data_IF_587407817762
#
_entry.id   IF_587407817762
#
_cell.length_a   1.000
_cell.length_b   1.000
_cell.length_c   1.000
_cell.angle_alpha   90.00
_cell.angle_beta   90.00
_cell.angle_gamma   90.00
#
_symmetry.space_group_name_H-M   'P 1'
#
loop_
_entity.id
_entity.type
_entity.pdbx_description
1 polymer ?
#
# COMPACT_ATOMS: atom_id res chain seq x y z
N UNK A 1 -13.58 101.48 26.98
CA UNK A 1 -13.91 102.50 25.35
C UNK A 1 -13.67 101.25 24.78
N UNK A 2 -14.78 100.84 23.48
CA UNK A 2 -14.79 99.80 23.01
C UNK A 2 -13.19 99.14 21.79
N UNK A 3 -13.44 98.19 21.68
CA UNK A 3 -12.90 96.85 20.64
C UNK A 3 -13.42 95.79 20.22
N UNK A 4 -14.99 96.08 19.43
CA UNK A 4 -14.32 95.32 17.77
C UNK A 4 -13.66 94.43 17.59
N UNK A 5 -14.44 93.86 17.56
CA UNK A 5 -15.41 92.94 15.93
C UNK A 5 -14.35 91.48 15.69
N UNK A 6 -14.38 90.18 15.65
CA UNK A 6 -14.34 88.93 15.04
C UNK A 6 -14.83 89.32 13.69
N UNK A 7 -14.28 89.05 12.66
CA UNK A 7 -14.77 88.38 11.31
C UNK A 7 -14.25 88.21 10.10
N UNK A 8 -12.76 87.61 10.01
CA UNK A 8 -12.09 86.58 8.80
C UNK A 8 -11.78 85.35 8.66
N UNK A 9 -12.85 84.43 8.79
CA UNK A 9 -12.63 82.89 8.58
C UNK A 9 -13.13 81.67 7.88
N UNK A 10 -13.74 82.84 6.87
CA UNK A 10 -14.89 81.95 6.31
C UNK A 10 -14.67 82.02 4.35
N UNK A 11 -13.35 82.72 3.90
CA UNK A 11 -13.26 82.77 2.57
C UNK A 11 -12.11 81.58 2.22
N UNK A 12 -11.40 81.13 3.08
CA UNK A 12 -10.32 80.55 2.75
C UNK A 12 -10.52 78.92 2.07
N UNK A 13 -11.63 78.63 2.97
CA UNK A 13 -11.75 77.03 2.61
C UNK A 13 -12.94 76.92 1.10
N UNK A 14 -13.56 77.92 0.35
CA UNK A 14 -14.00 77.75 -0.98
C UNK A 14 -13.40 77.57 -1.88
N UNK A 15 -11.93 78.33 -2.17
CA UNK A 15 -11.12 78.30 -3.45
C UNK A 15 -10.40 77.15 -3.21
N UNK A 16 -10.20 76.52 -1.98
CA UNK A 16 -9.46 75.38 -2.10
C UNK A 16 -9.96 73.88 -2.46
N UNK A 17 -10.92 73.39 -2.16
CA UNK A 17 -12.33 72.66 -2.84
C UNK A 17 -12.25 72.60 -4.11
N UNK A 18 -12.73 73.95 -5.17
CA UNK A 18 -12.92 74.19 -6.81
C UNK A 18 -11.25 73.70 -7.06
N UNK A 19 -10.34 73.30 -6.35
CA UNK A 19 -8.39 73.08 -6.86
C UNK A 19 -8.41 72.12 -6.66
N UNK A 20 -9.09 71.61 -6.50
CA UNK A 20 -8.57 69.89 -6.52
C UNK A 20 -9.05 68.80 -8.18
N UNK A 21 -7.69 68.44 -8.14
CA UNK A 21 -7.42 67.64 -9.23
C UNK A 21 -8.33 66.62 -9.47
N UNK A 22 -9.33 66.86 -10.63
CA UNK A 22 -9.83 65.29 -10.73
C UNK A 22 -9.54 63.64 -10.81
N UNK A 23 -9.91 63.25 -9.59
CA UNK A 23 -9.41 61.56 -10.06
C UNK A 23 -9.18 61.24 -11.19
N UNK A 24 -7.57 60.62 -11.26
CA UNK A 24 -7.44 60.34 -12.47
C UNK A 24 -8.38 59.44 -12.71
N UNK A 25 -9.05 59.73 -14.52
CA UNK A 25 -9.76 58.32 -14.83
C UNK A 25 -8.98 57.43 -14.95
N UNK A 26 -10.25 56.16 -13.96
CA UNK A 26 -9.45 54.80 -14.20
C UNK A 26 -9.44 54.43 -15.66
N UNK A 27 -8.99 53.95 -16.12
CA UNK A 27 -9.51 53.44 -17.71
C UNK A 27 -10.17 52.40 -17.62
N UNK A 28 -11.21 52.24 -17.95
CA UNK A 28 -12.18 51.04 -17.89
C UNK A 28 -11.75 50.23 -18.77
N UNK A 29 -11.12 49.45 -18.24
CA UNK A 29 -10.81 48.67 -18.90
C UNK A 29 -11.71 47.17 -19.32
N UNK A 30 -11.93 47.22 -20.95
CA UNK A 30 -12.78 46.86 -21.08
C UNK A 30 -12.45 45.11 -20.73
N UNK A 31 -13.86 44.81 -20.40
CA UNK A 31 -13.96 43.54 -20.06
C UNK A 31 -13.35 42.56 -21.26
N UNK A 32 -12.37 41.86 -21.01
CA UNK A 32 -11.72 40.67 -21.94
C UNK A 32 -13.17 40.37 -23.20
N UNK A 33 -13.07 40.28 -24.40
CA UNK A 33 -14.01 39.75 -24.95
C UNK A 33 -14.31 38.23 -24.67
N UNK A 34 -15.96 38.07 -24.26
CA UNK A 34 -15.90 36.33 -24.29
C UNK A 34 -15.36 35.21 -24.85
N UNK A 35 -14.65 35.62 -25.64
CA UNK A 35 -13.70 34.63 -26.69
C UNK A 35 -12.31 34.47 -25.75
N UNK A 36 -11.98 35.12 -24.68
CA UNK A 36 -10.53 35.12 -24.38
C UNK A 36 -10.85 34.55 -22.57
N UNK A 37 -12.53 34.04 -22.51
CA UNK A 37 -12.93 33.81 -20.99
C UNK A 37 -12.93 31.96 -21.71
N UNK A 38 -13.10 31.88 -22.97
CA UNK A 38 -13.26 30.53 -23.13
C UNK A 38 -11.50 30.05 -23.12
N UNK A 39 -10.82 30.82 -23.33
CA UNK A 39 -9.38 30.02 -23.24
C UNK A 39 -8.92 29.34 -22.08
N UNK A 40 -9.44 29.82 -20.58
CA UNK A 40 -9.11 29.24 -19.62
C UNK A 40 -10.39 28.00 -19.64
N UNK A 41 -10.35 27.25 -20.42
CA UNK A 41 -10.65 25.74 -20.41
C UNK A 41 -9.88 25.04 -18.98
N UNK A 42 -10.70 25.25 -17.70
CA UNK A 42 -9.81 24.56 -16.21
C UNK A 42 -9.21 23.47 -17.19
N UNK A 43 -7.73 23.00 -17.36
CA UNK A 43 -7.20 21.93 -17.54
C UNK A 43 -7.27 20.79 -17.06
N UNK A 44 -7.73 19.42 -17.84
CA UNK A 44 -8.58 18.06 -17.13
C UNK A 44 -7.97 18.18 -15.65
N UNK A 45 -8.32 17.86 -14.83
CA UNK A 45 -7.47 17.43 -13.24
C UNK A 45 -6.59 16.30 -13.77
N UNK A 46 -5.37 16.19 -13.42
CA UNK A 46 -4.67 14.72 -13.46
C UNK A 46 -5.43 13.90 -13.07
N UNK A 47 -5.17 12.57 -13.82
CA UNK A 47 -6.20 11.22 -13.23
C UNK A 47 -4.93 10.41 -12.41
N UNK A 48 -4.80 10.32 -11.56
CA UNK A 48 -3.71 9.17 -10.94
C UNK A 48 -4.51 8.03 -10.72
N UNK A 49 -3.32 6.79 -11.08
CA UNK A 49 -3.60 5.54 -10.77
C UNK A 49 -3.79 5.01 -9.24
N UNK A 50 -4.94 4.07 -8.94
CA UNK A 50 -5.03 3.93 -7.66
C UNK A 50 -4.04 3.58 -7.12
N UNK A 51 -3.43 3.36 -5.69
CA UNK A 51 -2.19 2.87 -5.21
C UNK A 51 -2.52 1.30 -4.56
N UNK A 52 -2.06 0.60 -5.53
CA UNK A 52 -2.32 -0.51 -4.94
C UNK A 52 -1.92 -1.45 -3.49
N UNK A 53 -0.95 -0.62 -2.64
CA UNK A 53 -1.29 -0.98 -1.27
C UNK A 53 -2.45 -0.63 -0.47
N UNK A 54 -3.34 -0.06 -1.02
CA UNK A 54 -4.43 0.42 -0.65
C UNK A 54 -5.70 -0.79 -0.39
N UNK A 55 -5.04 -1.76 -1.35
CA UNK A 55 -6.36 -3.41 -1.57
C UNK A 55 -5.98 -4.13 -0.94
N UNK A 56 -4.28 -3.76 -0.29
CA UNK A 56 -3.66 -4.80 0.44
C UNK A 56 -3.80 -4.74 1.85
N UNK A 57 -3.45 -6.07 2.56
CA UNK A 57 -3.47 -6.00 4.08
C UNK A 57 -2.15 -4.96 4.37
N UNK A 58 -2.38 -4.15 5.89
CA UNK A 58 -0.80 -3.68 6.59
C UNK A 58 -0.34 -4.76 7.04
N UNK A 59 0.78 -4.55 6.42
CA UNK A 59 1.96 -5.41 6.24
C UNK A 59 2.36 -5.87 8.13
N UNK A 60 2.24 -5.13 9.39
CA UNK A 60 2.09 -5.57 10.57
C UNK A 60 1.00 -6.20 10.87
N UNK A 61 -0.15 -6.10 10.69
CA UNK A 61 -1.30 -6.66 10.63
C UNK A 61 -1.38 -8.49 10.30
N UNK A 62 -1.02 -8.12 8.71
CA UNK A 62 -0.82 -9.88 8.22
C UNK A 62 0.08 -10.99 8.68
N UNK A 63 1.07 -9.89 9.29
CA UNK A 63 2.32 -10.24 9.73
C UNK A 63 1.86 -11.24 11.33
N UNK A 64 1.31 -10.12 11.79
CA UNK A 64 0.90 -10.66 13.49
C UNK A 64 -0.37 -12.35 13.49
N UNK A 65 -1.25 -11.73 12.03
CA UNK A 65 -2.26 -12.75 11.91
C UNK A 65 -1.67 -13.99 11.49
N UNK A 66 -0.57 -14.01 10.64
CA UNK A 66 0.02 -15.62 10.49
C UNK A 66 0.94 -15.90 11.62
N UNK A 67 1.41 -15.14 12.26
CA UNK A 67 1.93 -15.62 13.39
C UNK A 67 1.08 -16.00 14.62
N UNK A 68 -0.22 -15.29 14.79
CA UNK A 68 -1.11 -16.32 15.48
C UNK A 68 -1.71 -17.65 15.33
N UNK A 69 -2.20 -17.55 13.97
CA UNK A 69 -2.40 -18.78 13.16
C UNK A 69 -0.94 -20.63 13.18
N UNK A 70 0.11 -19.54 12.81
CA UNK A 70 1.19 -20.39 12.76
C UNK A 70 1.52 -20.85 14.18
N UNK A 71 1.16 -20.31 15.17
CA UNK A 71 1.20 -20.93 16.80
C UNK A 71 0.41 -21.88 16.98
N UNK A 72 -0.84 -22.11 15.88
CA UNK A 72 -2.06 -23.07 16.22
C UNK A 72 -1.83 -24.53 15.34
N UNK A 73 -1.00 -24.63 14.62
CA UNK A 73 -0.92 -25.44 13.67
C UNK A 73 -0.04 -26.58 13.95
N UNK A 74 -0.50 -27.33 13.90
CA UNK A 74 -0.55 -29.01 14.75
C UNK A 74 1.03 -29.61 13.92
N UNK A 75 2.19 -29.73 14.09
CA UNK A 75 3.27 -30.28 13.38
C UNK A 75 2.95 -31.35 12.79
N UNK A 76 2.20 -32.52 13.19
CA UNK A 76 1.69 -33.45 12.79
C UNK A 76 -0.27 -33.37 13.56
N UNK A 77 -1.38 -34.60 12.62
CA UNK A 77 -2.09 -34.61 12.49
C UNK A 77 -2.76 -36.12 12.41
N UNK A 78 -3.12 -37.46 12.98
CA UNK A 78 -3.34 -38.59 13.11
C UNK A 78 -2.34 -39.46 11.71
N UNK A 79 -0.86 -39.73 12.07
CA UNK A 79 0.09 -39.88 10.98
C UNK A 79 -0.32 -39.42 9.74
N UNK A 80 -0.22 -38.06 10.25
CA UNK A 80 0.40 -37.02 9.14
C UNK A 80 1.28 -35.92 9.17
N UNK A 81 2.00 -35.95 8.42
CA UNK A 81 3.16 -34.44 9.01
C UNK A 81 3.09 -33.53 8.26
N UNK A 82 3.37 -31.94 9.10
CA UNK A 82 3.51 -30.87 8.28
C UNK A 82 4.04 -30.37 7.60
N UNK A 83 4.21 -30.19 6.17
CA UNK A 83 5.40 -29.86 5.34
C UNK A 83 5.34 -28.58 5.49
N UNK A 84 4.24 -27.70 5.24
CA UNK A 84 4.71 -26.67 4.35
C UNK A 84 3.41 -25.71 5.43
N UNK A 85 3.33 -24.22 5.65
CA UNK A 85 2.09 -23.55 5.57
C UNK A 85 2.20 -22.37 4.72
N UNK A 86 1.94 -21.40 4.18
CA UNK A 86 1.32 -20.48 3.29
C UNK A 86 0.63 -19.79 4.14
N UNK A 87 0.88 -18.44 4.84
CA UNK A 87 0.06 -16.96 4.76
C UNK A 87 0.10 -16.52 3.50
N UNK A 88 -1.11 -15.81 3.18
CA UNK A 88 -1.82 -15.34 2.22
C UNK A 88 -2.76 -14.01 2.44
N UNK A 89 -2.92 -12.87 1.52
CA UNK A 89 -4.20 -12.03 1.95
C UNK A 89 -5.70 -12.75 2.29
N UNK A 90 -6.07 -13.94 1.24
CA UNK A 90 -6.94 -14.53 1.56
C UNK A 90 -7.19 -15.70 2.56
N UNK A 91 -6.29 -16.03 3.27
CA UNK A 91 -5.58 -17.10 4.22
C UNK A 91 -4.47 -17.88 4.64
N UNK A 92 -4.57 -18.95 5.43
CA UNK A 92 -3.74 -20.05 5.62
C UNK A 92 -3.63 -21.16 4.64
N UNK A 93 -2.87 -21.71 4.40
CA UNK A 93 -2.79 -22.73 3.97
C UNK A 93 -2.01 -23.63 4.57
N UNK A 94 -2.07 -24.56 4.50
CA UNK A 94 -1.38 -25.72 5.40
C UNK A 94 -1.56 -27.18 4.61
N UNK A 95 -0.15 -27.62 4.22
CA UNK A 95 -0.12 -28.91 3.52
C UNK A 95 0.72 -29.99 4.65
N UNK A 96 -0.26 -30.98 4.14
CA UNK A 96 0.34 -32.09 4.84
C UNK A 96 0.76 -33.60 4.29
N UNK A 97 1.97 -34.55 4.69
CA UNK A 97 2.32 -35.70 4.00
C UNK A 97 1.65 -36.65 4.62
N UNK A 98 0.93 -37.74 3.97
CA UNK A 98 0.89 -38.92 4.79
C UNK A 98 2.30 -39.41 5.65
N UNK A 99 2.24 -40.36 6.40
CA UNK A 99 3.25 -41.01 7.16
C UNK A 99 2.93 -42.23 6.90
N UNK A 100 3.61 -43.62 6.97
CA UNK A 100 3.26 -44.58 7.22
C UNK A 100 2.11 -44.95 8.72
N UNK A 101 1.06 -46.19 8.21
CA UNK A 101 0.05 -46.37 8.39
C UNK A 101 -1.04 -45.38 8.68
N UNK A 102 -0.92 -43.59 8.18
CA UNK A 102 -2.06 -42.68 7.95
C UNK A 102 -3.14 -43.20 7.29
N UNK A 103 -4.53 -42.73 7.22
CA UNK A 103 -5.53 -42.89 6.07
C UNK A 103 -5.96 -41.61 6.06
N UNK A 104 -6.29 -41.40 4.92
CA UNK A 104 -7.14 -40.03 4.59
C UNK A 104 -8.71 -39.93 5.15
N UNK A 105 -9.33 -40.78 5.57
CA UNK A 105 -10.30 -40.52 6.34
C UNK A 105 -10.14 -40.53 7.41
N UNK A 106 -9.24 -40.83 8.39
CA UNK A 106 -8.28 -40.33 9.45
C UNK A 106 -8.19 -38.90 9.80
N UNK A 107 -7.38 -38.35 8.83
CA UNK A 107 -6.69 -37.22 8.33
C UNK A 107 -7.79 -35.98 8.30
N UNK A 108 -8.73 -36.54 7.43
CA UNK A 108 -10.10 -35.61 7.05
C UNK A 108 -10.82 -35.48 8.60
N UNK A 109 -11.25 -36.88 9.66
CA UNK A 109 -11.45 -36.49 10.87
C UNK A 109 -10.77 -35.67 11.18
N UNK A 110 -9.58 -36.12 11.74
CA UNK A 110 -8.59 -35.01 12.54
C UNK A 110 -8.95 -33.24 12.35
N UNK A 111 -8.86 -33.14 10.91
CA UNK A 111 -8.82 -31.78 10.46
C UNK A 111 -9.94 -31.12 11.10
N UNK A 112 -11.14 -32.07 10.86
CA UNK A 112 -12.58 -31.47 11.19
C UNK A 112 -12.41 -30.95 12.61
N UNK A 113 -11.55 -31.97 13.83
CA UNK A 113 -11.61 -31.68 14.68
C UNK A 113 -10.93 -30.46 15.52
N UNK A 114 -9.87 -29.92 14.86
CA UNK A 114 -8.68 -29.32 14.82
C UNK A 114 -9.08 -27.63 14.33
N UNK A 115 -9.74 -28.09 13.02
CA UNK A 115 -9.28 -26.57 12.48
C UNK A 115 -10.85 -26.42 11.68
N UNK A 116 -12.11 -27.27 11.99
CA UNK A 116 -13.28 -27.29 11.53
C UNK A 116 -13.51 -26.79 9.97
N UNK A 117 -12.20 -27.65 9.01
CA UNK A 117 -12.34 -27.66 7.91
C UNK A 117 -12.60 -29.19 7.31
N UNK A 118 -11.98 -28.65 5.84
CA UNK A 118 -12.05 -30.07 5.14
C UNK A 118 -11.12 -30.31 4.22
N UNK A 119 -9.96 -31.27 4.36
CA UNK A 119 -8.88 -31.36 3.32
C UNK A 119 -9.36 -31.67 2.14
N UNK A 120 -8.57 -31.40 1.21
CA UNK A 120 -8.49 -31.70 -0.34
C UNK A 120 -6.69 -32.34 -0.52
N UNK A 121 -7.77 -33.40 -0.91
CA UNK A 121 -5.95 -34.67 -1.15
C UNK A 121 -5.48 -34.50 -3.00
N UNK A 122 -4.29 -34.39 -2.74
CA UNK A 122 -4.01 -34.87 -4.44
C UNK A 122 -3.84 -36.32 -4.66
N UNK A 123 -5.35 -36.55 -5.61
CA UNK A 123 -5.39 -37.75 -5.77
C UNK A 123 -4.37 -38.27 -6.67
N UNK A 124 -3.99 -37.44 -7.84
CA UNK A 124 -2.64 -37.83 -8.43
C UNK A 124 -1.62 -38.67 -7.88
N UNK A 125 -0.97 -38.16 -7.23
CA UNK A 125 -0.10 -38.35 -6.15
C UNK A 125 -0.39 -39.26 -5.02
N UNK A 126 -1.68 -40.22 -5.34
CA UNK A 126 -2.04 -41.48 -4.50
C UNK A 126 -2.32 -41.16 -3.36
N UNK A 127 -3.10 -39.65 -3.54
CA UNK A 127 -3.64 -38.99 -2.14
C UNK A 127 -2.77 -39.16 -1.10
N UNK A 128 -1.62 -38.90 -0.81
CA UNK A 128 -0.48 -38.90 0.12
C UNK A 128 -0.22 -37.48 0.26
N UNK A 129 -1.15 -36.50 -0.18
CA UNK A 129 -0.70 -35.10 0.45
C UNK A 129 -2.23 -34.73 0.25
N UNK A 130 -2.27 -33.72 1.47
CA UNK A 130 -3.29 -33.06 1.73
C UNK A 130 -3.36 -31.56 2.24
N UNK A 131 -4.06 -30.81 1.70
CA UNK A 131 -4.18 -29.33 1.47
C UNK A 131 -5.04 -28.69 2.33
N UNK A 132 -5.17 -28.18 3.92
CA UNK A 132 -6.22 -27.64 4.36
C UNK A 132 -6.02 -26.30 4.45
N UNK A 133 -7.27 -25.50 3.77
CA UNK A 133 -7.35 -24.09 3.77
C UNK A 133 -8.35 -23.40 4.93
N UNK A 134 -7.62 -22.37 5.37
CA UNK A 134 -8.37 -21.47 6.51
C UNK A 134 -8.50 -20.19 6.11
N UNK A 135 -9.51 -19.94 5.71
CA UNK A 135 -9.63 -18.31 5.44
C UNK A 135 -9.89 -17.20 6.22
N UNK A 136 -9.39 -16.33 6.43
CA UNK A 136 -9.18 -14.98 7.44
C UNK A 136 -10.92 -14.25 7.06
N UNK A 137 -10.62 -13.90 8.02
CA UNK A 137 -12.12 -12.13 8.14
C UNK A 137 -11.01 -11.22 6.80
N UNK A 138 -11.61 -10.03 6.62
CA UNK A 138 -11.25 -9.42 5.46
C UNK A 138 -10.27 -8.53 6.92
N UNK A 139 -8.97 -7.94 6.15
CA UNK A 139 -8.46 -7.00 6.64
C UNK A 139 -8.98 -5.41 6.80
N UNK A 140 -8.35 -4.74 7.85
CA UNK A 140 -8.48 -3.12 7.36
C UNK A 140 -7.61 -2.69 6.04
N UNK A 141 -8.45 -2.25 5.66
CA UNK A 141 -7.23 -1.96 4.21
C UNK A 141 -7.05 -0.19 4.68
N UNK A 142 -5.66 0.27 4.19
CA UNK A 142 -5.26 1.74 4.20
C UNK A 142 -4.34 1.98 3.25
N UNK A 143 -4.86 3.26 2.83
CA UNK A 143 -4.17 3.61 1.63
C UNK A 143 -3.31 4.87 2.01
N UNK A 144 -2.14 4.40 2.86
CA UNK A 144 -0.89 5.62 3.75
C UNK A 144 -0.19 6.10 2.72
N UNK A 145 0.17 7.72 3.06
CA UNK A 145 1.19 7.97 2.44
C UNK A 145 2.55 7.36 2.06
N UNK A 146 2.89 6.42 1.09
CA UNK A 146 4.06 5.84 1.17
C UNK A 146 5.34 7.06 1.21
N UNK A 147 6.34 6.48 1.61
CA UNK A 147 7.49 7.41 1.31
C UNK A 147 8.36 7.58 0.00
N UNK A 148 9.33 8.32 0.03
CA UNK A 148 10.05 8.39 -1.13
C UNK A 148 10.75 7.46 -1.60
N UNK A 149 10.88 6.77 -2.80
CA UNK A 149 11.81 6.05 -3.43
C UNK A 149 13.14 5.93 -2.82
N UNK A 150 14.12 6.79 -2.84
CA UNK A 150 15.64 6.96 -1.64
C UNK A 150 15.57 6.35 -0.71
N UNK A 151 14.54 7.14 0.31
CA UNK A 151 13.95 6.99 2.06
C UNK A 151 13.47 4.97 2.07
N UNK A 152 12.83 4.80 1.17
CA UNK A 152 11.82 3.52 1.79
C UNK A 152 13.35 2.41 1.21
N UNK A 153 13.99 2.64 0.08
CA UNK A 153 15.02 1.61 -0.33
C UNK A 153 15.93 1.52 0.72
N UNK A 154 16.38 2.70 1.26
CA UNK A 154 17.64 2.71 1.95
C UNK A 154 17.00 2.27 3.32
N UNK A 155 15.73 2.59 3.73
CA UNK A 155 15.96 1.54 5.11
C UNK A 155 15.38 0.43 5.50
N UNK A 156 14.94 0.03 3.69
CA UNK A 156 14.79 -1.70 3.80
C UNK A 156 16.42 -2.59 3.60
N UNK A 157 17.27 -1.72 2.79
CA UNK A 157 18.30 -2.44 3.02
C UNK A 157 19.30 -2.30 3.56
N UNK A 158 18.84 -1.10 4.54
CA UNK A 158 20.12 -1.25 5.97
C UNK A 158 19.24 -1.93 6.64
N UNK A 159 18.17 -2.08 6.79
CA UNK A 159 17.31 -3.17 7.87
C UNK A 159 17.50 -4.29 7.62
N UNK A 160 17.33 -5.28 6.46
CA UNK A 160 18.15 -6.15 6.38
C UNK A 160 19.60 -6.63 6.25
N UNK A 161 20.10 -6.00 5.83
CA UNK A 161 21.50 -5.80 6.13
C UNK A 161 22.10 -6.13 7.46
N UNK A 162 21.50 -5.11 8.58
CA UNK A 162 21.74 -5.00 10.01
C UNK A 162 21.11 -6.46 10.27
N UNK A 163 20.22 -7.30 9.71
CA UNK A 163 19.53 -8.54 9.91
C UNK A 163 20.43 -9.37 9.50
N UNK A 164 21.48 -9.23 8.58
CA UNK A 164 22.30 -10.67 8.17
C UNK A 164 21.51 -11.39 7.06
N UNK A 165 20.45 -11.06 6.79
CA UNK A 165 19.77 -11.97 5.97
C UNK A 165 20.16 -11.64 4.45
N UNK A 166 19.90 -12.66 3.77
CA UNK A 166 20.10 -12.95 2.10
C UNK A 166 18.87 -12.20 1.83
N UNK A 167 18.57 -11.45 0.74
CA UNK A 167 17.44 -10.70 0.01
C UNK A 167 17.89 -10.70 -1.39
N UNK A 168 16.17 -10.15 -2.50
CA UNK A 168 16.34 -10.53 -3.69
C UNK A 168 15.47 -8.69 -3.13
N UNK A 169 15.22 -8.02 -4.32
CA UNK A 169 14.90 -6.43 -4.30
C UNK A 169 15.05 -6.56 -6.23
N UNK A 170 13.97 -6.10 -6.83
CA UNK A 170 13.71 -5.84 -7.79
C UNK A 170 12.75 -4.97 -8.29
N UNK A 171 13.01 -4.06 -8.79
CA UNK A 171 11.78 -2.63 -9.67
C UNK A 171 10.54 -3.82 -10.34
N UNK A 172 9.58 -3.21 -10.26
CA UNK A 172 8.58 -3.32 -10.89
C UNK A 172 8.41 -2.81 -12.11
N UNK A 173 9.16 -3.23 -13.47
CA UNK A 173 9.02 -1.61 -14.16
C UNK A 173 7.27 -1.87 -15.12
N UNK A 174 6.87 -0.45 -15.13
CA UNK A 174 5.70 -0.57 -15.35
C UNK A 174 5.81 -0.12 -17.29
N UNK A 175 4.73 -1.65 -17.56
CA UNK A 175 5.06 -1.60 -18.88
C UNK A 175 4.84 0.48 -19.29
N UNK A 176 5.30 0.40 -20.46
CA UNK A 176 4.90 1.97 -21.29
C UNK A 176 3.39 1.51 -21.52
N UNK A 177 2.70 2.28 -21.41
CA UNK A 177 1.01 2.77 -22.43
C UNK A 177 1.51 2.23 -23.98
N UNK A 178 0.50 1.88 -24.41
CA UNK A 178 0.67 1.54 -25.22
C UNK A 178 0.45 2.62 -26.39
N UNK A 179 0.55 2.90 -27.62
CA UNK A 179 0.16 3.94 -28.37
C UNK A 179 -1.19 3.46 -28.76
N UNK A 180 -2.11 3.81 -28.64
CA UNK A 180 -3.31 3.17 -29.08
C UNK A 180 -4.70 3.28 -28.00
N UNK A 181 -3.81 3.27 -26.46
CA UNK A 181 -5.12 3.18 -25.43
C UNK A 181 -5.46 4.87 -25.30
N UNK A 182 -5.35 5.84 -26.32
CA UNK A 182 -5.91 7.02 -25.91
C UNK A 182 -5.96 7.85 -27.03
N UNK A 183 -5.55 7.10 -28.51
CA UNK A 183 -4.84 7.65 -29.81
C UNK A 183 -6.56 8.40 -30.34
N UNK A 184 -7.04 8.05 -29.62
CA UNK A 184 -8.78 8.96 -30.33
C UNK A 184 -9.35 9.48 -28.98
N UNK A 185 -9.37 9.96 -27.78
CA UNK A 185 -10.14 10.80 -26.54
C UNK A 185 -8.96 11.09 -26.20
N UNK A 186 -9.78 12.90 -25.85
CA UNK A 186 -9.58 14.32 -25.16
C UNK A 186 -9.38 13.64 -23.84
N UNK A 187 -9.23 12.51 -23.23
CA UNK A 187 -9.25 11.91 -21.77
C UNK A 187 -7.94 11.77 -21.12
N UNK A 188 -7.51 12.43 -20.43
CA UNK A 188 -6.34 12.46 -19.41
C UNK A 188 -5.44 11.31 -19.86
N UNK A 189 -4.33 11.07 -19.97
CA UNK A 189 -3.87 9.81 -19.35
C UNK A 189 -3.27 9.40 -18.15
N UNK A 190 -3.42 8.49 -17.30
CA UNK A 190 -3.39 8.21 -15.95
C UNK A 190 -1.82 8.53 -15.79
N UNK A 191 -1.65 8.91 -14.53
CA UNK A 191 -0.24 9.44 -13.99
C UNK A 191 0.00 8.13 -13.14
N UNK A 192 1.11 7.64 -12.81
CA UNK A 192 1.31 6.65 -11.44
C UNK A 192 2.59 7.54 -11.39
N UNK A 193 1.97 7.89 -9.84
CA UNK A 193 3.17 8.95 -9.19
C UNK A 193 4.04 7.97 -7.93
N UNK A 194 3.75 6.77 -8.31
CA UNK A 194 4.49 5.34 -7.48
C UNK A 194 5.44 4.66 -8.29
N UNK A 195 6.51 3.99 -7.63
CA UNK A 195 7.01 2.59 -7.45
C UNK A 195 6.93 1.58 -6.82
N UNK A 196 7.21 0.33 -7.35
CA UNK A 196 6.90 -0.49 -6.95
C UNK A 196 8.30 -2.01 -7.04
N UNK A 197 8.96 -1.89 -5.85
CA UNK A 197 9.59 -3.00 -5.20
C UNK A 197 9.34 -4.35 -4.80
N UNK A 198 9.72 -5.08 -5.49
CA UNK A 198 9.22 -6.50 -4.91
C UNK A 198 10.68 -7.13 -4.04
N UNK A 199 10.19 -7.99 -2.60
CA UNK A 199 11.46 -8.55 -2.18
C UNK A 199 10.86 -10.05 -1.78
N UNK A 200 12.12 -10.82 -1.54
CA UNK A 200 11.90 -12.06 -0.98
C UNK A 200 13.38 -12.19 0.05
N UNK A 201 12.64 -13.18 0.57
CA UNK A 201 13.89 -13.44 1.50
C UNK A 201 12.99 -15.32 2.06
N UNK A 202 14.83 -15.88 1.98
CA UNK A 202 14.84 -17.02 2.57
C UNK A 202 15.25 -17.09 3.32
N UNK A 203 14.94 -17.67 4.64
CA UNK A 203 15.97 -17.73 5.76
C UNK A 203 15.30 -19.06 6.92
N UNK A 204 16.32 -19.06 8.11
CA UNK A 204 16.26 -20.09 8.81
C UNK A 204 15.61 -19.39 10.17
N UNK A 205 15.28 -17.86 10.52
CA UNK A 205 14.73 -16.84 11.49
C UNK A 205 13.56 -16.87 11.08
N UNK A 206 12.65 -16.80 12.42
CA UNK A 206 11.01 -16.40 11.99
C UNK A 206 11.01 -15.18 11.44
N UNK A 207 10.09 -14.87 10.12
CA UNK A 207 9.64 -13.95 9.89
C UNK A 207 9.65 -12.37 10.61
N UNK A 208 8.89 -12.77 12.12
CA UNK A 208 8.63 -11.57 12.96
C UNK A 208 10.02 -11.29 13.58
N UNK A 209 10.89 -11.86 14.03
CA UNK A 209 12.32 -11.48 14.00
C UNK A 209 12.89 -10.42 13.34
N UNK A 210 12.92 -11.70 11.50
CA UNK A 210 13.74 -10.55 10.69
C UNK A 210 12.90 -8.92 10.32
N UNK A 211 11.45 -8.81 10.10
CA UNK A 211 10.86 -7.89 10.11
C UNK A 211 10.81 -6.54 11.26
N UNK A 212 11.04 -7.45 12.77
CA UNK A 212 10.59 -6.39 14.06
C UNK A 212 11.19 -5.13 14.16
N UNK A 213 10.57 -3.93 13.34
CA UNK A 213 11.18 -2.50 13.07
C UNK A 213 11.86 -2.08 12.33
N UNK A 214 11.44 -2.82 11.23
CA UNK A 214 11.68 -2.21 10.07
C UNK A 214 10.32 -1.72 9.84
N UNK A 215 10.39 -0.46 9.23
CA UNK A 215 9.80 0.73 8.99
C UNK A 215 9.06 0.44 7.65
N UNK A 216 7.47 -0.29 8.23
CA UNK A 216 6.22 -0.53 7.46
C UNK A 216 5.59 0.08 6.70
N UNK A 217 5.92 1.18 6.77
CA UNK A 217 5.33 2.63 5.94
C UNK A 217 5.29 2.05 4.65
N UNK A 218 4.05 2.07 3.32
CA UNK A 218 4.68 1.37 1.72
C UNK A 218 5.13 0.26 1.79
N UNK A 219 5.02 -0.94 3.10
CA UNK A 219 5.63 -2.10 3.30
C UNK A 219 4.17 -3.00 2.53
N UNK A 220 3.96 -4.22 2.39
CA UNK A 220 2.68 -4.97 2.27
C UNK A 220 3.38 -6.32 1.85
N UNK A 221 3.19 -7.24 2.87
CA UNK A 221 3.36 -8.58 2.42
C UNK A 221 2.46 -9.69 1.88
N UNK A 222 3.27 -10.00 0.58
CA UNK A 222 2.13 -10.64 -0.34
C UNK A 222 2.50 -12.41 -0.04
N UNK A 223 3.32 -12.97 0.53
CA UNK A 223 3.04 -14.28 1.16
C UNK A 223 4.31 -14.04 2.35
N UNK A 224 3.47 -15.07 3.48
CA UNK A 224 4.87 -15.52 4.42
C UNK A 224 4.48 -17.33 4.80
N UNK A 225 5.33 -17.90 3.98
CA UNK A 225 5.68 -19.53 4.42
C UNK A 225 6.83 -19.53 5.21
N UNK A 226 6.13 -20.96 5.43
CA UNK A 226 7.71 -22.12 6.00
C UNK A 226 7.21 -23.78 5.62
N UNK A 227 8.39 -23.94 5.38
CA UNK A 227 8.76 -25.21 5.39
C UNK A 227 8.88 -26.26 6.59
N UNK A 228 8.60 -27.37 6.96
CA UNK A 228 9.23 -28.36 7.95
C UNK A 228 9.84 -29.27 7.39
N UNK A 229 10.89 -29.21 7.25
CA UNK A 229 12.10 -30.65 6.99
C UNK A 229 11.81 -31.86 7.44
N UNK A 230 11.88 -33.10 7.03
CA UNK A 230 11.84 -34.14 7.89
C UNK A 230 12.50 -34.45 9.04
N UNK A 231 13.62 -33.68 9.02
CA UNK A 231 14.09 -33.52 9.95
C UNK A 231 14.23 -32.47 11.32
N UNK A 232 12.85 -31.87 11.26
CA UNK A 232 12.21 -30.62 12.21
C UNK A 232 12.88 -29.26 11.97
N UNK A 233 13.73 -29.39 10.97
CA UNK A 233 14.02 -27.56 10.94
C UNK A 233 12.72 -26.96 9.71
N UNK A 234 13.14 -25.53 10.58
CA UNK A 234 11.80 -24.75 9.73
C UNK A 234 13.22 -23.71 8.78
N UNK A 235 12.57 -23.86 7.62
CA UNK A 235 12.73 -22.41 6.80
C UNK A 235 12.05 -21.86 6.21
N UNK A 236 12.11 -20.42 6.16
CA UNK A 236 10.99 -19.57 6.06
C UNK A 236 11.45 -18.90 4.54
N UNK A 237 10.02 -18.50 4.73
CA UNK A 237 10.25 -17.65 2.95
C UNK A 237 9.37 -16.48 2.73
N UNK A 238 9.78 -15.26 2.76
CA UNK A 238 8.82 -13.78 2.81
C UNK A 238 8.78 -13.70 2.05
N UNK A 239 7.89 -12.97 1.03
CA UNK A 239 7.52 -11.68 -0.06
C UNK A 239 6.81 -11.21 0.05
N UNK A 240 7.13 -9.93 -0.07
CA UNK A 240 6.68 -8.83 -0.27
C UNK A 240 6.65 -7.47 -1.36
N UNK A 241 6.07 -6.70 -1.21
CA UNK A 241 6.26 -5.23 -1.68
C UNK A 241 6.70 -4.27 -0.98
N UNK A 242 7.64 -2.83 -1.44
CA UNK A 242 7.59 -1.93 -1.10
C UNK A 242 7.52 -0.93 -2.27
N UNK A 243 6.28 -0.49 -1.69
CA UNK A 243 5.89 1.38 -2.52
C UNK A 243 5.95 2.29 -1.52
N UNK A 244 6.86 3.21 -2.98
CA UNK A 244 7.62 4.15 -3.02
C UNK A 244 6.84 5.65 -3.39
N UNK A 245 6.48 6.85 -3.31
CA UNK A 245 6.46 7.90 -4.09
C UNK A 245 7.71 8.62 -4.66
N UNK A 246 7.09 9.30 -6.07
CA UNK A 246 7.93 9.72 -7.03
C UNK A 246 8.03 10.85 -5.94
#
# INVERSE_FOLDING_TARGET
GAGVLSLAALLGGVVWWNRLPEPPVVPVVPALPAPVQDVFKKAPEPVYLPHPWAEMPVAADFLTRCQRWRALVPVSLDRWRLERVRCSAEGLETVYQRQPGGTAARFAERVKQVFNRTPVFNLVAGGNEGVVFIPWAKFTLQDEAAPDAGTQLMQAVSWFQTRQVSFSLSEVKTPPAMPGDGAGSDAPQPIQDWHEYTFSITDKHMPEWILQGLAMQGVRLSSVAYTLSPQGQFTYQIEGHLYARD
#
